data_IF_321052529640
#
_entry.id   IF_321052529640
#
_cell.length_a   1.000
_cell.length_b   1.000
_cell.length_c   1.000
_cell.angle_alpha   90.00
_cell.angle_beta   90.00
_cell.angle_gamma   90.00
#
_symmetry.space_group_name_H-M   'P 1'
#
loop_
_entity.id
_entity.type
_entity.pdbx_description
1 polymer ?
#
# COMPACT_ATOMS: atom_id res chain seq x y z
N UNK A 1 -18.94 -2.47 2.20
CA UNK A 1 -20.03 -0.99 2.11
C UNK A 1 -20.75 -0.57 1.13
N UNK A 2 -21.40 -0.05 0.45
CA UNK A 2 -22.33 0.32 -0.57
C UNK A 2 -21.92 1.78 -1.11
N UNK A 3 -21.73 2.36 -0.10
CA UNK A 3 -20.82 4.05 0.00
C UNK A 3 -20.03 4.27 -0.24
N UNK A 4 -19.15 3.10 0.15
CA UNK A 4 -17.20 3.67 -0.73
C UNK A 4 -17.46 2.62 -1.60
N UNK A 5 -18.49 1.96 -2.16
CA UNK A 5 -18.09 1.11 -3.50
C UNK A 5 -18.99 2.65 -4.42
N UNK A 6 -19.74 3.15 -4.00
CA UNK A 6 -20.52 3.98 -5.08
C UNK A 6 -19.43 5.64 -5.03
N UNK A 7 -18.49 5.49 -4.09
CA UNK A 7 -17.66 6.66 -4.13
C UNK A 7 -16.46 6.66 -4.81
N UNK A 8 -15.70 4.95 -4.76
CA UNK A 8 -15.01 4.89 -5.55
C UNK A 8 -15.84 5.15 -7.00
N UNK A 9 -16.75 4.37 -7.17
CA UNK A 9 -17.39 4.31 -8.69
C UNK A 9 -17.23 6.05 -9.33
N UNK A 10 -17.71 6.92 -8.43
CA UNK A 10 -18.05 8.08 -8.84
C UNK A 10 -16.33 8.95 -9.02
N UNK A 11 -15.24 8.20 -7.99
CA UNK A 11 -14.24 8.36 -8.47
C UNK A 11 -13.32 8.43 -10.16
N UNK A 12 -13.68 7.22 -10.00
CA UNK A 12 -12.92 6.75 -11.53
C UNK A 12 -14.13 7.25 -12.86
N UNK A 13 -14.94 7.21 -12.52
CA UNK A 13 -15.86 7.65 -13.95
C UNK A 13 -15.32 9.03 -13.70
N UNK A 14 -15.13 10.00 -12.82
CA UNK A 14 -14.47 11.47 -12.83
C UNK A 14 -13.63 11.51 -13.63
N UNK A 15 -12.20 10.90 -12.83
CA UNK A 15 -11.04 11.03 -12.98
C UNK A 15 -10.87 10.12 -14.57
N UNK A 16 -11.42 8.90 -15.04
CA UNK A 16 -10.69 8.41 -15.76
C UNK A 16 -8.73 7.39 -16.15
N UNK A 17 -9.15 7.35 -14.79
CA UNK A 17 -7.77 6.73 -14.84
C UNK A 17 -7.14 5.60 -15.55
N UNK A 18 -5.58 5.45 -15.82
CA UNK A 18 -5.17 4.19 -16.77
C UNK A 18 -4.64 3.16 -15.88
N UNK A 19 -4.53 3.86 -14.50
CA UNK A 19 -4.09 2.86 -13.56
C UNK A 19 -4.89 3.14 -12.44
N UNK A 20 -4.90 2.06 -11.35
CA UNK A 20 -5.77 2.65 -10.36
C UNK A 20 -5.10 1.62 -9.06
N UNK A 21 -4.21 1.94 -7.88
CA UNK A 21 -3.11 1.62 -7.25
C UNK A 21 -4.29 2.01 -5.74
N UNK A 22 -4.32 1.10 -4.81
CA UNK A 22 -5.30 1.04 -3.58
C UNK A 22 -4.06 0.79 -2.80
N UNK A 23 -3.91 1.70 -1.62
CA UNK A 23 -3.01 1.99 -0.60
C UNK A 23 -3.24 0.72 0.86
N UNK A 24 -3.92 -0.11 0.43
CA UNK A 24 -4.26 -1.05 1.72
C UNK A 24 -5.81 -1.10 2.42
N UNK A 25 -5.99 -1.84 3.49
CA UNK A 25 -7.04 -1.80 4.01
C UNK A 25 -8.19 -1.77 3.06
N UNK A 26 -8.41 -3.04 2.07
CA UNK A 26 -9.37 -2.86 0.95
C UNK A 26 -10.59 -3.66 1.57
N UNK A 27 -10.11 -4.19 2.30
CA UNK A 27 -11.15 -5.20 3.19
C UNK A 27 -11.15 -5.29 4.49
N UNK A 28 -12.18 -5.13 5.47
CA UNK A 28 -12.18 -5.63 6.98
C UNK A 28 -12.58 -6.63 7.44
N UNK A 29 -12.06 -7.58 7.34
CA UNK A 29 -13.07 -8.67 8.41
C UNK A 29 -13.12 -9.11 9.97
N UNK A 30 -14.14 -7.85 10.15
CA UNK A 30 -14.25 -7.32 11.73
C UNK A 30 -16.04 -7.69 11.94
N UNK A 31 -16.11 -8.76 13.16
CA UNK A 31 -17.30 -9.02 13.28
C UNK A 31 -18.35 -8.03 13.87
N UNK A 32 -18.21 -7.19 14.55
CA UNK A 32 -18.60 -6.19 15.36
C UNK A 32 -19.04 -5.30 13.98
N UNK A 33 -18.18 -4.86 13.27
CA UNK A 33 -18.59 -3.74 11.87
C UNK A 33 -18.72 -4.34 10.63
N UNK A 34 -18.27 -5.30 10.28
CA UNK A 34 -18.14 -5.97 9.02
C UNK A 34 -19.46 -7.21 8.78
N UNK A 35 -19.70 -7.55 10.09
CA UNK A 35 -20.56 -8.91 9.68
C UNK A 35 -19.98 -9.98 9.67
N UNK A 36 -18.56 -10.09 9.38
CA UNK A 36 -18.26 -11.22 8.97
C UNK A 36 -16.41 -11.35 9.15
N UNK A 37 -16.07 -12.20 9.32
CA UNK A 37 -14.56 -12.69 9.42
C UNK A 37 -14.13 -13.45 7.96
N UNK A 38 -15.12 -13.44 7.00
CA UNK A 38 -14.14 -14.36 5.43
C UNK A 38 -14.03 -13.08 4.65
N UNK A 39 -12.75 -12.46 4.94
CA UNK A 39 -12.20 -11.68 3.96
C UNK A 39 -11.68 -12.35 2.49
N UNK A 40 -12.00 -14.04 2.38
CA UNK A 40 -11.73 -14.25 1.16
C UNK A 40 -13.06 -13.67 0.07
N UNK A 41 -14.54 -14.25 1.13
CA UNK A 41 -15.07 -13.70 -0.07
C UNK A 41 -15.47 -12.07 -0.17
N UNK A 42 -14.91 -11.29 0.77
CA UNK A 42 -14.67 -10.07 0.59
C UNK A 42 -14.29 -9.59 -0.48
N UNK A 43 -12.52 -10.21 -0.40
CA UNK A 43 -11.89 -9.69 -1.39
C UNK A 43 -12.04 -10.17 -2.78
N UNK A 44 -13.38 -11.33 -2.92
CA UNK A 44 -14.10 -12.03 -4.03
C UNK A 44 -14.74 -10.85 -4.75
N UNK A 45 -15.47 -10.54 -3.87
CA UNK A 45 -16.46 -9.31 -4.16
C UNK A 45 -15.94 -7.99 -4.21
N UNK A 46 -14.37 -7.79 -3.83
CA UNK A 46 -14.23 -6.25 -4.03
C UNK A 46 -13.61 -6.93 -5.92
N UNK A 47 -13.28 -7.72 -6.11
CA UNK A 47 -12.21 -7.71 -7.78
C UNK A 47 -13.45 -7.74 -8.81
N UNK A 48 -14.85 -8.68 -7.69
CA UNK A 48 -16.04 -8.29 -9.27
C UNK A 48 -16.56 -7.01 -9.47
N UNK A 49 -15.83 -6.39 -8.13
CA UNK A 49 -16.73 -4.96 -8.48
C UNK A 49 -15.56 -4.07 -9.27
N UNK A 50 -14.27 -3.87 -9.06
CA UNK A 50 -13.42 -3.17 -9.70
C UNK A 50 -13.25 -3.62 -11.08
N UNK A 51 -13.43 -4.58 -11.45
CA UNK A 51 -13.19 -5.71 -12.78
C UNK A 51 -14.05 -5.21 -14.13
N UNK A 52 -15.57 -4.64 -13.46
CA UNK A 52 -16.10 -3.91 -14.08
C UNK A 52 -16.27 -2.76 -14.97
N UNK A 53 -14.82 -2.08 -14.18
CA UNK A 53 -14.19 -0.96 -15.04
C UNK A 53 -13.66 -1.01 -16.26
N UNK A 54 -12.58 -2.18 -16.28
CA UNK A 54 -11.85 -2.82 -17.35
C UNK A 54 -10.39 -1.97 -17.20
N UNK A 55 -10.11 -1.20 -16.28
CA UNK A 55 -9.30 -0.56 -15.63
C UNK A 55 -7.63 -1.51 -15.32
N UNK A 56 -6.62 -1.78 -15.47
CA UNK A 56 -5.43 -2.33 -14.70
C UNK A 56 -5.38 -1.72 -13.53
N UNK A 57 -5.22 -2.26 -12.43
CA UNK A 57 -5.01 -2.08 -10.83
C UNK A 57 -4.55 -2.97 -9.99
N UNK A 58 -4.02 -2.45 -9.09
CA UNK A 58 -2.96 -3.09 -8.24
C UNK A 58 -2.92 -2.46 -6.88
N UNK A 59 -2.44 -3.30 -5.71
CA UNK A 59 -2.89 -2.78 -4.14
C UNK A 59 -1.59 -3.26 -3.42
N UNK A 60 -1.34 -2.62 -2.49
CA UNK A 60 -0.31 -3.24 -1.38
C UNK A 60 -1.44 -3.69 0.13
N UNK A 61 -1.28 -4.63 0.69
CA UNK A 61 -1.83 -4.42 1.96
C UNK A 61 -1.65 -3.77 2.90
N UNK A 62 -3.00 -3.65 3.86
CA UNK A 62 -3.15 -2.65 4.89
C UNK A 62 -2.65 -4.12 6.17
N UNK A 63 -3.01 -3.18 7.13
CA UNK A 63 -3.16 -4.20 8.27
C UNK A 63 -4.25 -4.54 8.81
N UNK A 64 -5.39 -4.47 8.44
CA UNK A 64 -7.16 -4.62 8.04
C UNK A 64 -6.97 -5.63 7.16
N UNK A 65 -6.47 -6.04 6.24
CA UNK A 65 -7.39 -6.89 5.30
C UNK A 65 -6.80 -8.43 5.51
N UNK A 66 -5.81 -8.60 6.63
CA UNK A 66 -5.69 -9.98 7.80
C UNK A 66 -5.88 -9.79 9.08
N UNK A 67 -6.95 -8.99 9.43
CA UNK A 67 -7.43 -8.96 11.06
C UNK A 67 -7.00 -10.56 11.61
N UNK A 68 -7.26 -10.58 13.00
CA UNK A 68 -7.06 -11.57 13.65
C UNK A 68 -8.11 -12.25 14.15
N UNK A 69 -8.18 -13.25 13.20
CA UNK A 69 -9.26 -14.60 13.23
C UNK A 69 -10.03 -14.70 11.78
N UNK A 70 -9.47 -13.59 10.53
CA UNK A 70 -9.35 -14.07 9.59
C UNK A 70 -9.52 -15.23 8.64
N UNK A 71 -10.45 -15.70 7.85
CA UNK A 71 -10.29 -16.40 6.98
C UNK A 71 -8.71 -17.32 6.78
N UNK A 72 -8.32 -16.21 5.84
CA UNK A 72 -7.13 -16.14 5.21
C UNK A 72 -6.16 -15.10 5.50
N UNK A 73 -5.07 -15.64 5.03
CA UNK A 73 -3.88 -14.82 5.71
C UNK A 73 -3.27 -14.04 4.43
N UNK A 74 -2.10 -13.36 4.27
CA UNK A 74 -1.99 -12.65 3.30
C UNK A 74 -1.81 -13.29 2.29
N UNK A 75 -0.70 -14.08 2.07
CA UNK A 75 -0.40 -15.47 1.01
C UNK A 75 -1.66 -15.90 0.13
N UNK A 76 -2.35 -16.21 0.75
CA UNK A 76 -3.93 -16.70 0.05
C UNK A 76 -4.33 -15.42 -0.27
N UNK A 77 -4.68 -14.33 0.12
CA UNK A 77 -5.27 -13.41 -0.16
C UNK A 77 -4.68 -12.71 -1.56
N UNK A 78 -3.50 -12.78 -1.33
CA UNK A 78 -2.73 -12.36 -2.70
C UNK A 78 -2.92 -13.58 -3.74
N UNK A 79 -3.21 -14.65 -3.59
CA UNK A 79 -3.86 -15.91 -4.32
C UNK A 79 -4.90 -15.27 -5.06
N UNK A 80 -5.92 -14.71 -4.20
CA UNK A 80 -7.29 -14.65 -4.58
C UNK A 80 -7.40 -13.20 -5.42
N UNK A 81 -6.10 -12.35 -4.88
CA UNK A 81 -6.02 -11.26 -5.62
C UNK A 81 -5.70 -10.98 -7.27
N UNK A 82 -4.69 -11.94 -7.71
CA UNK A 82 -3.95 -12.48 -8.64
C UNK A 82 -4.91 -12.97 -9.95
N UNK A 83 -6.13 -13.60 -9.07
CA UNK A 83 -7.52 -13.93 -10.06
C UNK A 83 -8.09 -12.62 -10.43
N UNK A 84 -7.75 -11.88 -10.30
CA UNK A 84 -8.77 -10.46 -10.86
C UNK A 84 -8.43 -10.15 -12.22
N UNK A 85 -9.19 -10.08 -13.03
CA UNK A 85 -9.09 -10.23 -14.66
C UNK A 85 -7.92 -8.79 -14.96
N UNK A 86 -8.29 -7.50 -14.38
CA UNK A 86 -7.55 -6.46 -14.84
C UNK A 86 -6.19 -6.38 -13.57
N UNK A 87 -6.25 -7.30 -12.39
CA UNK A 87 -4.73 -7.17 -11.57
C UNK A 87 -3.85 -7.40 -11.80
N UNK A 88 -3.13 -6.14 -11.76
CA UNK A 88 -1.64 -6.32 -11.81
C UNK A 88 -0.69 -6.94 -10.72
N UNK A 89 -1.21 -6.79 -9.33
CA UNK A 89 -0.88 -7.80 -8.28
C UNK A 89 0.28 -8.88 -8.60
N UNK A 90 1.52 -8.37 -8.02
CA UNK A 90 2.91 -9.17 -7.72
C UNK A 90 2.81 -9.97 -6.66
N UNK A 91 3.10 -10.94 -6.16
CA UNK A 91 3.22 -11.16 -4.81
C UNK A 91 4.50 -10.87 -4.13
N UNK A 92 5.60 -11.07 -5.28
CA UNK A 92 6.89 -10.33 -5.26
C UNK A 92 7.92 -11.62 -5.04
N UNK A 93 8.99 -11.15 -4.67
CA UNK A 93 10.13 -12.40 -4.45
C UNK A 93 9.65 -12.88 -2.26
N UNK A 94 10.11 -14.21 -3.02
CA UNK A 94 9.60 -14.96 -1.54
C UNK A 94 11.21 -14.69 -0.39
N UNK A 95 12.36 -14.40 -0.56
CA UNK A 95 13.18 -14.31 -0.21
C UNK A 95 13.37 -12.77 0.26
N UNK A 96 12.05 -11.62 0.14
CA UNK A 96 12.03 -10.57 0.81
C UNK A 96 10.92 -10.72 1.56
N UNK A 97 11.22 -9.67 2.85
CA UNK A 97 9.85 -9.82 3.72
C UNK A 97 8.93 -9.27 3.15
N UNK A 98 8.07 -9.85 4.06
CA UNK A 98 6.28 -9.48 3.56
C UNK A 98 5.67 -9.76 2.00
N UNK A 99 4.49 -9.64 1.55
CA UNK A 99 3.73 -9.56 0.44
C UNK A 99 3.72 -8.80 0.14
N UNK A 100 3.79 -8.72 -1.45
CA UNK A 100 3.56 -7.60 -2.21
C UNK A 100 4.75 -6.50 -2.42
N UNK A 101 6.05 -6.97 -2.64
CA UNK A 101 7.03 -6.10 -2.92
C UNK A 101 7.29 -6.24 -4.45
N UNK A 102 7.06 -5.39 -5.04
CA UNK A 102 7.09 -5.58 -6.52
C UNK A 102 7.28 -4.14 -7.23
N UNK A 103 7.43 -4.13 -8.40
CA UNK A 103 7.83 -2.82 -9.39
C UNK A 103 6.71 -2.65 -10.38
N UNK A 104 6.25 -1.55 -10.67
CA UNK A 104 5.22 -1.21 -11.95
C UNK A 104 6.18 -0.32 -12.33
N UNK A 105 6.48 -1.13 -13.49
CA UNK A 105 7.48 0.25 -14.60
C UNK A 105 6.83 0.79 -15.93
N UNK A 106 6.33 2.46 -15.41
CA UNK A 106 5.74 3.17 -16.50
C UNK A 106 6.79 3.29 -17.50
N UNK A 107 6.53 3.15 -18.64
CA UNK A 107 7.41 3.07 -20.16
C UNK A 107 6.79 4.03 -21.16
N UNK A 108 7.45 4.43 -22.04
CA UNK A 108 7.74 4.91 -23.39
C UNK A 108 7.18 3.55 -24.30
N UNK A 109 7.16 4.03 -25.72
CA UNK A 109 7.31 3.40 -26.53
C UNK A 109 7.79 2.25 -27.08
N UNK A 110 9.28 2.92 -26.67
CA UNK A 110 10.42 1.92 -27.15
C UNK A 110 10.82 1.44 -25.98
N UNK A 111 10.07 1.30 -24.70
CA UNK A 111 10.07 0.36 -23.57
C UNK A 111 11.12 1.17 -22.35
N UNK A 112 11.44 2.65 -22.41
CA UNK A 112 12.19 2.96 -21.95
C UNK A 112 11.50 3.41 -20.69
N UNK A 113 11.82 3.19 -19.50
CA UNK A 113 11.34 3.29 -17.91
C UNK A 113 11.67 4.87 -17.61
N UNK A 114 9.93 5.43 -17.69
CA UNK A 114 9.98 6.76 -17.19
C UNK A 114 10.01 6.80 -16.02
N UNK A 115 9.28 6.12 -15.37
CA UNK A 115 9.16 5.72 -13.84
C UNK A 115 8.66 4.60 -12.96
N UNK A 116 9.52 4.40 -12.63
CA UNK A 116 8.78 3.19 -11.68
C UNK A 116 7.97 3.91 -10.24
N UNK A 117 7.02 2.65 -10.60
CA UNK A 117 6.07 2.81 -9.42
C UNK A 117 6.44 1.46 -8.66
N UNK A 118 7.06 1.67 -6.98
CA UNK A 118 7.23 0.72 -6.20
C UNK A 118 6.54 0.59 -5.18
N UNK A 119 6.19 -0.92 -5.29
CA UNK A 119 4.66 -1.17 -4.19
C UNK A 119 5.63 -2.03 -3.37
N UNK A 120 5.48 -1.65 -2.16
CA UNK A 120 6.11 -2.49 -0.45
C UNK A 120 5.27 -2.52 0.34
N UNK A 121 5.46 -3.83 1.05
CA UNK A 121 4.38 -4.18 1.94
C UNK A 121 4.67 -3.64 3.40
N UNK A 122 4.06 -2.86 3.89
CA UNK A 122 4.57 -1.88 5.16
C UNK A 122 4.23 -3.12 6.50
N UNK A 123 3.99 -4.24 5.89
CA UNK A 123 3.71 -4.99 6.95
C UNK A 123 2.01 -4.80 7.84
N UNK A 124 1.99 -5.43 9.31
CA UNK A 124 0.98 -5.57 10.17
C UNK A 124 1.38 -5.24 11.11
N UNK A 125 1.27 -6.43 12.05
CA UNK A 125 1.94 -6.01 13.80
C UNK A 125 3.47 -6.77 14.10
N UNK A 126 4.21 -5.85 14.71
CA UNK A 126 5.39 -6.28 15.13
C UNK A 126 5.17 -8.06 15.59
N UNK A 127 6.68 -8.28 15.58
CA UNK A 127 6.54 -9.85 16.15
C UNK A 127 6.35 -9.72 17.79
N UNK A 128 5.05 -9.85 18.34
CA UNK A 128 4.71 -9.18 20.09
C UNK A 128 3.20 -10.06 19.78
N UNK A 129 3.01 -10.39 20.96
CA UNK A 129 1.45 -10.80 21.89
C UNK A 129 0.81 -9.32 21.87
N UNK A 130 -0.21 -9.09 21.22
CA UNK A 130 -1.20 -8.12 21.51
C UNK A 130 -0.98 -6.48 21.95
N UNK A 131 0.42 -6.58 21.93
CA UNK A 131 0.96 -4.49 22.41
C UNK A 131 2.29 -4.23 21.56
N UNK A 132 2.37 -4.90 20.45
CA UNK A 132 4.15 -4.79 20.05
C UNK A 132 3.83 -3.47 18.73
N UNK A 133 2.62 -2.96 18.36
CA UNK A 133 2.28 -1.99 18.07
C UNK A 133 2.61 -2.32 16.10
N UNK A 134 3.16 -1.47 15.33
CA UNK A 134 2.73 -1.95 13.67
C UNK A 134 3.79 -2.17 13.42
N UNK A 135 3.99 -3.16 12.69
CA UNK A 135 5.64 -3.62 12.40
C UNK A 135 6.21 -2.49 11.11
N UNK A 136 7.17 -2.54 10.41
CA UNK A 136 7.73 -1.30 9.46
C UNK A 136 8.10 -2.22 8.23
N UNK A 137 8.73 -1.44 6.99
CA UNK A 137 9.29 -1.98 6.17
C UNK A 137 10.54 -2.32 6.60
N UNK A 138 10.82 -3.23 6.38
CA UNK A 138 12.49 -4.20 6.83
C UNK A 138 13.57 -3.58 5.54
N UNK A 139 14.41 -3.90 6.51
CA UNK A 139 15.87 -3.60 5.43
C UNK A 139 16.28 -4.53 4.88
N UNK A 140 15.81 -5.82 4.23
CA UNK A 140 15.81 -6.39 3.15
C UNK A 140 15.08 -6.01 1.68
N UNK A 141 13.38 -5.05 1.93
CA UNK A 141 12.92 -4.83 1.28
C UNK A 141 13.36 -3.22 1.00
N UNK A 142 13.87 -2.69 1.70
CA UNK A 142 14.68 -1.34 1.59
C UNK A 142 16.01 -1.42 0.60
N UNK A 143 17.04 -2.21 0.40
CA UNK A 143 18.09 -2.37 -0.03
C UNK A 143 17.69 -3.42 -1.09
N UNK A 144 16.78 -4.09 -1.14
CA UNK A 144 16.12 -4.43 -2.45
C UNK A 144 15.40 -3.69 -3.58
N UNK A 145 14.67 -2.82 -2.60
CA UNK A 145 14.06 -1.33 -3.40
C UNK A 145 15.25 -0.73 -3.80
N UNK A 146 16.20 0.11 -3.06
CA UNK A 146 17.21 0.79 -3.44
C UNK A 146 18.15 0.06 -4.34
N UNK A 147 18.71 -1.21 -3.94
CA UNK A 147 19.26 -1.85 -5.65
C UNK A 147 18.76 -2.00 -7.04
N UNK A 148 17.45 -2.31 -6.70
CA UNK A 148 16.90 -1.95 -7.92
C UNK A 148 16.86 -0.56 -8.81
N UNK A 149 16.17 0.78 -7.71
CA UNK A 149 16.43 1.81 -7.99
C UNK A 149 17.86 2.73 -8.49
N UNK A 150 18.64 2.02 -8.07
CA UNK A 150 20.43 2.68 -8.39
C UNK A 150 20.40 1.96 -9.84
N UNK A 151 20.04 0.55 -10.10
CA UNK A 151 20.45 0.18 -11.39
C UNK A 151 19.67 1.43 -12.77
N UNK A 152 18.24 1.44 -12.36
CA UNK A 152 17.76 2.19 -12.89
C UNK A 152 18.48 3.90 -13.15
N UNK A 153 18.87 4.31 -11.90
CA UNK A 153 20.19 5.39 -12.09
C UNK A 153 20.84 5.24 -13.07
N UNK A 154 21.71 4.21 -13.43
CA UNK A 154 22.53 3.94 -13.65
C UNK A 154 22.14 4.22 -15.78
N UNK A 155 21.05 4.12 -15.78
CA UNK A 155 20.50 4.11 -17.34
C UNK A 155 20.10 5.65 -17.62
N UNK A 156 19.10 6.23 -16.43
CA UNK A 156 19.06 7.37 -16.49
C UNK A 156 18.74 8.24 -14.84
N UNK A 157 19.71 8.86 -14.91
CA UNK A 157 20.43 9.31 -13.97
C UNK A 157 19.13 10.53 -13.02
N UNK A 158 18.36 11.06 -14.03
CA UNK A 158 17.15 12.26 -13.51
C UNK A 158 15.88 11.04 -12.95
N UNK A 159 15.71 9.87 -13.53
CA UNK A 159 14.61 9.18 -13.47
C UNK A 159 13.83 8.96 -11.75
N UNK A 160 12.84 9.68 -11.63
CA UNK A 160 12.20 9.50 -10.46
C UNK A 160 11.17 8.39 -9.83
N UNK A 161 11.33 7.93 -9.00
CA UNK A 161 10.19 6.84 -8.39
C UNK A 161 8.95 7.43 -7.42
N UNK A 162 8.04 6.68 -7.44
CA UNK A 162 7.02 7.13 -6.54
C UNK A 162 6.53 5.50 -5.81
N UNK A 163 6.43 5.58 -4.56
CA UNK A 163 6.32 4.79 -3.32
C UNK A 163 5.17 4.38 -3.05
N UNK A 164 4.69 3.65 -2.69
CA UNK A 164 3.01 3.14 -2.49
C UNK A 164 3.37 1.71 -1.04
N UNK A 165 2.65 2.45 -0.23
CA UNK A 165 3.21 1.77 1.27
C UNK A 165 1.48 2.00 1.88
N UNK A 166 1.10 1.34 3.09
CA UNK A 166 0.03 1.51 4.28
C UNK A 166 0.62 2.24 5.15
N UNK A 167 1.62 1.61 5.75
CA UNK A 167 1.39 2.32 7.24
C UNK A 167 2.35 3.59 7.19
N UNK A 168 2.42 4.50 7.28
CA UNK A 168 3.10 6.14 7.05
C UNK A 168 4.43 5.67 8.08
N UNK A 169 5.46 6.20 7.83
CA UNK A 169 6.32 5.73 7.92
C UNK A 169 7.19 6.39 9.39
N UNK A 170 8.19 6.43 10.38
CA UNK A 170 8.04 7.47 10.96
C UNK A 170 8.32 8.72 10.97
N UNK A 171 9.01 8.96 10.13
CA UNK A 171 10.03 10.30 9.41
C UNK A 171 8.93 11.12 9.05
N UNK A 172 7.80 10.75 8.49
CA UNK A 172 6.45 11.98 8.17
C UNK A 172 6.06 12.06 9.74
N UNK A 173 6.39 11.12 10.96
CA UNK A 173 5.58 11.98 12.03
C UNK A 173 7.25 12.73 12.36
N UNK A 174 7.86 12.59 12.51
CA UNK A 174 8.94 13.51 13.13
C UNK A 174 8.92 14.44 12.03
N UNK A 175 8.71 14.76 10.59
CA UNK A 175 8.92 15.70 10.28
C UNK A 175 7.70 16.98 10.63
N UNK A 176 6.28 16.46 11.27
CA UNK A 176 5.05 16.71 11.55
C UNK A 176 5.68 17.86 12.73
N UNK A 177 6.17 16.87 13.61
CA UNK A 177 6.53 17.44 15.08
C UNK A 177 7.16 18.71 14.81
N UNK A 178 8.51 18.49 14.14
CA UNK A 178 9.46 19.33 13.58
C UNK A 178 8.89 20.85 12.85
N UNK A 179 7.84 20.33 12.08
CA UNK A 179 7.00 21.33 11.61
C UNK A 179 6.54 22.52 12.67
N UNK A 180 5.21 21.55 13.22
CA UNK A 180 4.49 22.32 14.74
C UNK A 180 5.65 23.21 15.50
N UNK A 181 6.99 22.97 15.33
CA UNK A 181 8.05 23.67 16.49
C UNK A 181 8.35 24.92 15.81
N UNK A 182 8.02 24.51 14.40
CA UNK A 182 8.55 25.99 13.58
C UNK A 182 10.33 25.42 13.29
N UNK A 183 10.30 24.38 13.32
CA UNK A 183 11.90 23.96 12.33
C UNK A 183 11.90 24.41 11.24
N UNK A 184 12.71 25.14 10.32
CA UNK A 184 12.68 25.75 9.48
C UNK A 184 13.41 24.74 8.53
N UNK A 185 14.33 23.26 8.79
CA UNK A 185 14.58 22.53 8.15
C UNK A 185 13.17 22.06 7.39
N UNK A 186 11.97 22.20 7.78
CA UNK A 186 10.59 20.93 7.03
C UNK A 186 9.67 22.02 6.43
N UNK A 187 9.65 22.32 5.31
CA UNK A 187 8.42 23.17 4.59
C UNK A 187 7.24 22.18 4.67
N UNK A 188 5.91 22.54 5.12
CA UNK A 188 5.11 22.34 4.86
C UNK A 188 4.40 22.81 3.29
N UNK A 189 4.14 21.69 2.67
CA UNK A 189 3.72 22.26 1.49
C UNK A 189 2.10 22.26 0.89
N UNK A 190 1.51 21.00 1.52
CA UNK A 190 0.20 21.27 1.17
C UNK A 190 -0.68 20.17 1.60
N UNK A 191 -1.48 20.47 2.10
CA UNK A 191 -2.74 19.40 3.13
C UNK A 191 -3.08 19.52 4.31
N UNK A 192 -4.20 19.31 5.05
CA UNK A 192 -3.87 19.31 6.46
C UNK A 192 -4.25 18.23 6.99
N UNK A 193 -3.63 18.44 8.54
CA UNK A 193 -3.74 17.08 9.61
C UNK A 193 -4.54 17.27 10.07
N UNK A 194 -6.12 16.87 10.33
CA UNK A 194 -7.06 17.39 11.66
C UNK A 194 -6.37 16.77 13.48
N UNK A 195 -5.87 17.32 13.50
CA UNK A 195 -5.61 16.94 14.73
C UNK A 195 -6.33 16.20 16.49
N UNK A 196 -7.68 16.06 15.91
CA UNK A 196 -8.49 15.81 16.84
C UNK A 196 -9.21 14.11 16.32
N UNK A 197 -8.67 13.72 15.62
CA UNK A 197 -9.23 11.91 15.48
C UNK A 197 -8.39 11.39 14.00
N UNK A 198 -7.15 11.77 13.65
CA UNK A 198 -5.85 11.13 13.08
C UNK A 198 -4.88 10.27 13.96
N UNK A 199 -5.18 9.37 14.21
CA UNK A 199 -4.01 8.44 14.80
C UNK A 199 -2.83 8.27 13.75
N UNK A 200 -1.87 8.64 13.49
CA UNK A 200 -1.30 8.30 12.80
C UNK A 200 -0.99 6.96 13.07
N UNK A 201 -1.39 5.88 12.65
CA UNK A 201 -0.99 4.00 12.46
C UNK A 201 0.84 4.13 11.97
N UNK A 202 1.62 4.38 13.14
CA UNK A 202 2.96 4.59 12.81
C UNK A 202 3.41 3.29 13.49
N UNK A 203 4.71 2.78 12.52
CA UNK A 203 5.22 1.93 12.96
C UNK A 203 6.25 2.44 14.04
N UNK A 204 5.86 1.31 15.46
CA UNK A 204 6.48 1.79 16.53
C UNK A 204 8.25 1.39 16.55
N UNK A 205 8.27 0.46 15.40
CA UNK A 205 9.90 0.11 15.44
C UNK A 205 10.70 1.32 14.47
N UNK A 206 11.89 1.47 14.84
CA UNK A 206 12.54 2.06 13.91
C UNK A 206 12.84 0.95 13.33
N UNK A 207 13.02 1.66 11.78
CA UNK A 207 13.59 0.77 10.58
C UNK A 207 14.50 0.28 10.80
N UNK A 208 15.01 -0.79 10.72
CA UNK A 208 16.43 -1.25 10.61
C UNK A 208 16.94 -0.08 9.56
#
# INVERSE_FOLDING_TARGET
>A
DKMALDAVTKIINRTSPDLIVFTGDIIFPFLPKAGTMNNKKQAERFIRFIDRFKIPYTLVFGNHDCEMGAKCGREQLADIFTKGKYCIFSKGRKDIFGVGNFFINLTDKQENVLMPLVMLDSNMYGDGWFFSGFDCIHEDQTEWCMNRLSKLKKINPDIKAMAFFHMPVREFKEAYEKMKLGDKSVVYEHGSIAEKDEYFGISYKKGD
#
